data_IF_749649574123
#
_entry.id   IF_749649574123
#
_cell.length_a   1.000
_cell.length_b   1.000
_cell.length_c   1.000
_cell.angle_alpha   90.00
_cell.angle_beta   90.00
_cell.angle_gamma   90.00
#
_symmetry.space_group_name_H-M   'P 1'
#
loop_
_entity.id
_entity.type
_entity.pdbx_description
1 polymer ?
#
# COMPACT_ATOMS: atom_id res chain seq x y z
N UNK A 1 -23.73 -25.33 19.58
CA UNK A 1 -23.29 -26.32 20.54
C UNK A 1 -21.68 -26.18 20.09
N UNK A 2 -21.35 -26.48 18.60
CA UNK A 2 -19.73 -26.70 18.55
C UNK A 2 -18.82 -25.38 18.76
N UNK A 3 -19.62 -24.03 18.53
CA UNK A 3 -19.18 -22.51 19.12
C UNK A 3 -19.05 -22.68 20.18
N UNK A 4 -19.52 -22.99 21.39
CA UNK A 4 -19.74 -23.14 22.64
C UNK A 4 -18.32 -23.35 22.95
N UNK A 5 -18.14 -24.90 22.81
CA UNK A 5 -17.20 -25.87 22.84
C UNK A 5 -16.16 -24.82 22.53
N UNK A 6 -15.94 -24.61 21.32
CA UNK A 6 -14.71 -24.16 20.83
C UNK A 6 -14.50 -22.76 22.00
N UNK A 7 -15.54 -21.77 21.75
CA UNK A 7 -15.26 -20.25 22.87
C UNK A 7 -14.73 -21.04 24.10
N UNK A 8 -15.21 -22.19 24.68
CA UNK A 8 -14.96 -22.59 26.04
C UNK A 8 -13.37 -23.11 25.70
N UNK A 9 -12.62 -23.38 24.90
CA UNK A 9 -11.30 -24.37 24.68
C UNK A 9 -10.29 -23.30 24.38
N UNK A 10 -10.64 -22.26 23.57
CA UNK A 10 -10.23 -21.05 23.07
C UNK A 10 -10.38 -19.91 24.56
N UNK A 11 -11.07 -19.83 25.34
CA UNK A 11 -10.79 -19.35 26.96
C UNK A 11 -9.74 -19.66 27.41
N UNK A 12 -9.74 -21.30 27.63
CA UNK A 12 -8.81 -21.54 28.63
C UNK A 12 -7.64 -21.39 28.15
N UNK A 13 -7.39 -21.18 26.40
CA UNK A 13 -5.99 -21.35 25.58
C UNK A 13 -5.61 -19.77 26.04
N UNK A 14 -6.38 -18.98 26.30
CA UNK A 14 -6.12 -17.09 26.57
C UNK A 14 -5.81 -17.23 27.61
N UNK A 15 -7.02 -17.64 28.92
CA UNK A 15 -6.22 -17.80 30.11
C UNK A 15 -4.71 -18.78 30.70
N UNK A 16 -4.17 -19.67 29.92
CA UNK A 16 -2.98 -20.15 29.91
C UNK A 16 -2.08 -19.16 29.38
N UNK A 17 -2.91 -18.44 28.24
CA UNK A 17 -1.29 -17.91 27.65
C UNK A 17 -1.40 -16.43 28.71
N UNK A 18 -2.09 -16.23 29.56
CA UNK A 18 -2.01 -14.99 30.45
C UNK A 18 -1.21 -15.39 31.60
N UNK A 19 -1.31 -16.79 32.13
CA UNK A 19 -1.02 -17.40 33.30
C UNK A 19 0.48 -17.43 33.46
N UNK A 20 1.00 -17.82 32.19
CA UNK A 20 2.33 -17.84 31.95
C UNK A 20 3.53 -16.90 31.03
N UNK A 21 2.64 -15.97 30.90
CA UNK A 21 3.37 -14.76 30.40
C UNK A 21 3.24 -13.60 31.56
N UNK A 22 2.46 -14.13 32.29
CA UNK A 22 2.43 -12.93 33.43
C UNK A 22 3.99 -13.08 34.33
N UNK A 23 4.96 -13.37 33.79
CA UNK A 23 6.23 -12.72 34.04
C UNK A 23 6.56 -11.28 33.56
N UNK A 24 7.00 -11.02 34.74
CA UNK A 24 7.06 -9.43 34.63
C UNK A 24 8.43 -9.00 34.51
N UNK A 25 8.56 -8.14 33.04
CA UNK A 25 9.53 -8.68 32.75
C UNK A 25 10.15 -7.26 32.85
N UNK A 26 11.24 -6.33 33.79
CA UNK A 26 11.75 -4.99 33.64
C UNK A 26 12.39 -4.75 32.45
N UNK A 27 11.88 -3.66 31.66
CA UNK A 27 12.85 -2.94 30.87
C UNK A 27 13.34 -1.44 31.09
N UNK A 28 15.03 -1.82 31.07
CA UNK A 28 15.41 -0.63 31.38
C UNK A 28 16.11 0.05 30.21
N UNK A 29 15.78 1.22 30.05
CA UNK A 29 16.05 2.54 28.32
C UNK A 29 17.01 3.67 29.03
N UNK A 30 17.80 2.97 28.91
CA UNK A 30 18.89 4.68 29.29
C UNK A 30 19.11 5.20 30.87
N UNK A 31 18.14 5.26 31.19
CA UNK A 31 18.12 6.14 32.88
C UNK A 31 16.67 5.79 33.16
N UNK A 32 15.35 5.11 32.47
CA UNK A 32 14.04 5.09 32.62
C UNK A 32 14.14 3.18 33.10
N UNK A 33 13.65 2.99 33.82
CA UNK A 33 13.12 1.36 33.70
C UNK A 33 11.98 1.02 34.47
N UNK A 34 10.98 0.40 33.63
CA UNK A 34 9.54 0.06 34.08
C UNK A 34 9.32 -1.82 34.11
N UNK A 35 8.62 -1.76 35.24
CA UNK A 35 8.25 -3.10 35.02
C UNK A 35 6.99 -3.24 34.80
N UNK A 36 6.74 -4.21 33.66
CA UNK A 36 5.49 -4.51 33.41
C UNK A 36 5.34 -5.95 32.93
N UNK A 37 4.39 -6.37 31.95
CA UNK A 37 4.06 -7.87 32.10
C UNK A 37 4.68 -7.88 31.09
N UNK A 38 5.28 -9.07 30.30
CA UNK A 38 5.83 -9.35 28.83
C UNK A 38 4.56 -9.46 27.96
N UNK A 39 3.66 -10.01 28.07
CA UNK A 39 2.28 -9.79 27.81
C UNK A 39 1.76 -7.93 26.97
N UNK A 40 2.29 -7.13 28.04
CA UNK A 40 1.98 -5.61 27.70
C UNK A 40 2.35 -5.05 26.58
N UNK A 41 4.40 -6.00 26.93
CA UNK A 41 5.45 -4.89 25.91
C UNK A 41 5.10 -5.65 24.79
N UNK A 42 4.72 -7.14 24.06
CA UNK A 42 4.64 -8.21 23.05
C UNK A 42 2.99 -7.71 22.47
N UNK A 43 2.11 -7.09 23.34
CA UNK A 43 1.01 -6.43 22.22
C UNK A 43 1.38 -5.16 21.76
N UNK A 44 2.11 -4.82 22.78
CA UNK A 44 1.76 -2.73 22.22
C UNK A 44 3.14 -2.82 21.45
N UNK A 45 4.41 -3.81 21.29
CA UNK A 45 5.29 -3.83 19.98
C UNK A 45 4.57 -4.02 18.78
N UNK A 46 3.45 -5.65 18.89
CA UNK A 46 3.33 -5.33 17.45
C UNK A 46 1.84 -4.40 17.27
N UNK A 47 1.35 -4.12 18.26
CA UNK A 47 0.04 -3.06 17.96
C UNK A 47 1.01 -1.61 17.32
N UNK A 48 2.17 -1.12 18.15
CA UNK A 48 3.23 -0.56 16.80
C UNK A 48 3.76 -0.62 15.64
N UNK A 49 3.99 -1.81 15.11
CA UNK A 49 4.34 -2.49 14.30
C UNK A 49 3.19 -2.82 13.28
N UNK A 50 1.79 -2.82 13.51
CA UNK A 50 0.83 -2.74 12.96
C UNK A 50 0.42 -1.16 12.02
N UNK A 51 0.43 -0.37 13.82
CA UNK A 51 0.41 1.24 13.50
C UNK A 51 1.65 1.81 12.28
N UNK A 52 2.31 1.59 11.93
CA UNK A 52 3.58 1.92 11.27
C UNK A 52 3.51 0.91 9.59
N UNK A 53 3.08 -0.79 9.60
CA UNK A 53 2.61 -1.28 8.52
C UNK A 53 1.68 -0.48 7.86
N UNK A 54 0.38 0.20 8.74
CA UNK A 54 -0.91 0.74 8.01
C UNK A 54 -0.56 2.43 7.80
N UNK A 55 0.08 2.74 8.38
CA UNK A 55 0.59 4.21 7.80
C UNK A 55 1.97 3.98 6.29
N UNK A 56 2.68 3.07 6.79
CA UNK A 56 3.56 2.90 5.14
C UNK A 56 2.67 2.19 4.31
N UNK A 57 1.91 1.12 4.07
CA UNK A 57 0.70 1.19 3.27
C UNK A 57 0.18 2.65 2.72
N UNK A 58 -0.47 3.18 3.88
CA UNK A 58 -1.28 4.47 3.38
C UNK A 58 -0.57 5.52 2.42
N UNK A 59 0.77 5.64 2.43
CA UNK A 59 1.99 5.96 1.70
C UNK A 59 2.24 6.05 0.71
N UNK A 60 2.23 4.53 0.38
CA UNK A 60 2.14 3.88 -1.12
C UNK A 60 1.51 4.37 -1.38
N UNK A 61 -0.23 4.11 -1.15
CA UNK A 61 -0.99 4.34 -1.94
C UNK A 61 -1.54 5.73 -2.35
N UNK A 62 -0.94 6.62 -1.42
CA UNK A 62 -0.79 7.50 -1.98
C UNK A 62 0.12 8.33 -3.63
N UNK A 63 1.30 7.78 -3.32
CA UNK A 63 1.94 7.68 -4.70
C UNK A 63 1.84 7.04 -5.92
N UNK A 64 1.27 5.82 -5.34
CA UNK A 64 0.71 5.08 -6.96
C UNK A 64 -0.68 5.76 -7.39
N UNK A 65 -1.48 6.32 -6.46
CA UNK A 65 -2.45 7.25 -7.16
C UNK A 65 -1.89 8.02 -7.84
N UNK A 66 -1.11 8.91 -7.60
CA UNK A 66 -0.49 10.06 -8.49
C UNK A 66 0.30 9.72 -9.71
N UNK A 67 0.90 8.79 -9.36
CA UNK A 67 1.71 7.94 -10.82
C UNK A 67 1.11 7.36 -11.25
N UNK A 68 -0.10 7.06 -11.46
CA UNK A 68 -1.45 6.48 -11.95
C UNK A 68 -2.19 7.91 -12.88
N UNK A 69 -2.50 9.04 -12.37
CA UNK A 69 -2.85 10.15 -12.69
C UNK A 69 -1.68 10.83 -13.56
N UNK A 70 -0.83 10.71 -13.48
CA UNK A 70 0.26 11.11 -14.32
C UNK A 70 0.63 10.06 -15.54
N UNK A 71 0.45 9.05 -15.95
CA UNK A 71 0.62 7.61 -16.21
C UNK A 71 -0.47 8.20 -17.57
N UNK A 72 -2.08 8.03 -16.75
CA UNK A 72 -3.09 8.27 -17.58
C UNK A 72 -2.62 9.97 -18.51
N UNK A 73 -2.19 10.85 -17.77
CA UNK A 73 -1.96 12.21 -18.94
C UNK A 73 -0.90 11.99 -19.85
N UNK A 74 -0.27 11.34 -19.89
CA UNK A 74 0.98 11.19 -20.33
C UNK A 74 0.21 10.41 -21.71
N UNK A 75 -0.45 8.95 -21.75
CA UNK A 75 -1.39 8.26 -22.94
C UNK A 75 -2.01 9.23 -23.16
N UNK A 76 -2.77 10.06 -22.71
CA UNK A 76 -3.59 11.08 -23.52
C UNK A 76 -2.89 11.84 -24.20
N UNK A 77 -1.55 12.68 -23.81
CA UNK A 77 -0.97 13.40 -24.21
C UNK A 77 -0.13 12.43 -26.00
N UNK A 78 0.19 11.27 -25.85
CA UNK A 78 0.69 10.91 -26.24
C UNK A 78 -0.29 10.12 -27.58
N UNK A 79 -1.23 10.16 -27.46
CA UNK A 79 -2.99 9.71 -28.16
C UNK A 79 -3.14 10.66 -29.21
N UNK A 80 -3.06 12.32 -29.17
CA UNK A 80 -3.20 13.56 -29.30
C UNK A 80 -1.66 13.90 -30.32
N UNK A 81 -0.18 13.30 -29.47
CA UNK A 81 0.72 13.64 -30.65
C UNK A 81 0.64 12.40 -32.24
N UNK A 82 -0.12 11.37 -31.33
CA UNK A 82 0.09 10.56 -32.56
C UNK A 82 -0.94 10.76 -33.65
N UNK A 83 -2.67 11.49 -33.57
CA UNK A 83 -3.51 11.87 -34.20
C UNK A 83 -2.91 13.31 -35.05
N UNK A 84 -1.98 13.95 -34.38
CA UNK A 84 -1.96 15.32 -34.75
C UNK A 84 -0.64 14.80 -35.93
N UNK A 85 0.08 13.79 -35.73
CA UNK A 85 1.30 13.62 -36.63
C UNK A 85 0.42 13.02 -38.27
N UNK A 86 -0.61 11.63 -37.58
CA UNK A 86 -1.12 11.21 -38.53
C UNK A 86 -1.89 11.99 -39.60
N UNK A 87 -2.28 13.03 -39.20
CA UNK A 87 -3.04 14.63 -39.49
C UNK A 87 -2.43 15.06 -40.38
N UNK A 88 -1.17 14.97 -40.38
CA UNK A 88 -0.04 16.27 -40.77
C UNK A 88 0.32 15.19 -42.03
N UNK A 89 1.07 14.22 -41.91
CA UNK A 89 1.20 13.13 -43.02
C UNK A 89 0.37 12.55 -44.22
N UNK A 90 -0.97 12.98 -43.75
CA UNK A 90 -1.88 12.67 -44.64
C UNK A 90 -1.58 14.47 -45.50
N UNK A 91 -1.83 15.43 -45.25
CA UNK A 91 -1.27 16.62 -45.73
C UNK A 91 -0.25 16.79 -46.77
N UNK A 92 0.46 16.32 -46.31
CA UNK A 92 1.73 15.55 -47.40
C UNK A 92 1.80 14.96 -48.22
N UNK A 93 0.87 13.93 -47.87
CA UNK A 93 0.72 13.05 -49.12
C UNK A 93 -0.01 13.11 -50.30
N UNK A 94 -1.11 14.21 -49.47
CA UNK A 94 -2.42 14.84 -50.80
C UNK A 94 -1.54 16.06 -51.66
N UNK A 95 -0.38 16.39 -50.84
CA UNK A 95 0.27 17.98 -51.67
C UNK A 95 1.30 17.16 -52.73
N UNK A 96 1.40 16.20 -52.64
CA UNK A 96 2.54 15.56 -53.80
C UNK A 96 1.53 15.06 -54.37
N UNK A 97 0.55 14.73 -54.28
CA UNK A 97 -0.89 13.98 -55.49
C UNK A 97 -1.34 14.77 -56.20
N UNK A 98 -0.90 16.30 -55.55
CA UNK A 98 -1.27 17.77 -56.71
C UNK A 98 -0.27 17.99 -57.64
N UNK A 99 1.00 18.15 -57.41
CA UNK A 99 1.78 18.74 -57.85
C UNK A 99 2.30 17.05 -59.17
N UNK A 100 2.18 15.89 -59.01
CA UNK A 100 2.14 15.18 -60.16
C UNK A 100 0.95 15.02 -61.26
N UNK A 101 -0.43 15.41 -60.86
CA UNK A 101 -1.27 15.55 -61.52
C UNK A 101 -1.19 16.12 -62.61
N UNK A 102 -0.52 17.58 -62.30
CA UNK A 102 0.24 18.86 -63.38
C UNK A 102 0.91 18.73 -64.25
N UNK A 103 1.44 17.50 -64.47
CA UNK A 103 2.57 17.40 -65.54
C UNK A 103 2.06 16.00 -66.47
#
# INVERSE_FOLDING_TARGET
MIYLILAMVFSVLVTLFAVQNAMSVTISFLTWSINTSFAIVVLSSAGAGIIIALLSQAMIQLRLRLSLQQSEKRVHELEKALAKAEISNQGTKGGDKLEFDQV
#
